data_IF_835352495128
#
_entry.id   IF_835352495128
#
_cell.length_a   1.000
_cell.length_b   1.000
_cell.length_c   1.000
_cell.angle_alpha   90.00
_cell.angle_beta   90.00
_cell.angle_gamma   90.00
#
_symmetry.space_group_name_H-M   'P 1'
#
loop_
_entity.id
_entity.type
_entity.pdbx_description
1 polymer ?
#
# COMPACT_ATOMS: atom_id res chain seq x y z
N UNK A 1 5.45 -58.79 34.51
CA UNK A 1 6.10 -57.53 34.72
C UNK A 1 5.55 -56.41 33.71
N UNK A 2 4.22 -55.98 33.83
CA UNK A 2 3.19 -55.26 33.06
C UNK A 2 3.87 -53.88 33.85
N UNK A 3 4.34 -52.92 33.08
CA UNK A 3 4.54 -51.70 33.49
C UNK A 3 2.84 -51.05 33.23
N UNK A 4 1.67 -51.32 34.14
CA UNK A 4 0.58 -50.35 33.94
C UNK A 4 1.20 -48.54 33.99
N UNK A 5 0.90 -47.99 32.66
CA UNK A 5 1.10 -46.66 32.52
C UNK A 5 0.33 -46.37 32.96
N UNK A 6 0.55 -45.26 33.83
CA UNK A 6 -0.29 -44.53 35.02
C UNK A 6 -1.32 -43.89 34.13
N UNK A 7 -2.45 -43.74 34.62
CA UNK A 7 -3.50 -42.74 34.00
C UNK A 7 -3.42 -40.91 33.70
N UNK A 8 -2.62 -40.85 34.55
CA UNK A 8 -1.92 -39.44 34.27
C UNK A 8 -0.96 -39.15 33.65
N UNK A 9 0.16 -39.94 33.05
CA UNK A 9 0.70 -39.87 31.84
C UNK A 9 0.36 -39.30 30.83
N UNK A 10 -0.58 -40.58 30.28
CA UNK A 10 -1.19 -40.02 29.14
C UNK A 10 -2.17 -38.75 29.24
N UNK A 11 -2.72 -38.51 30.07
CA UNK A 11 -3.24 -37.16 30.09
C UNK A 11 -2.32 -35.95 29.85
N UNK A 12 -1.03 -36.21 30.35
CA UNK A 12 0.01 -34.92 30.46
C UNK A 12 0.24 -34.74 28.89
N UNK A 13 0.40 -36.06 28.00
CA UNK A 13 1.07 -36.25 27.00
C UNK A 13 0.47 -35.55 26.12
N UNK A 14 -1.11 -35.58 26.37
CA UNK A 14 -1.88 -35.21 25.59
C UNK A 14 -2.42 -33.82 25.45
N UNK A 15 -2.35 -33.21 26.95
CA UNK A 15 -2.62 -31.86 27.39
C UNK A 15 -0.98 -30.79 26.63
N UNK A 16 -0.03 -31.58 26.43
CA UNK A 16 1.66 -30.97 26.02
C UNK A 16 1.39 -30.89 24.52
N UNK A 17 0.85 -31.86 24.27
CA UNK A 17 0.42 -32.12 22.32
C UNK A 17 -0.69 -31.18 21.85
N UNK A 18 -1.38 -30.95 23.09
CA UNK A 18 -2.49 -29.89 23.26
C UNK A 18 -2.11 -28.66 23.05
N UNK A 19 -1.54 -28.40 23.86
CA UNK A 19 -0.81 -26.89 24.40
C UNK A 19 0.11 -26.34 23.12
N UNK A 20 1.31 -27.94 22.92
CA UNK A 20 2.18 -27.59 21.56
C UNK A 20 1.13 -26.84 19.99
N UNK A 21 0.26 -27.38 19.47
CA UNK A 21 -0.40 -26.75 18.68
C UNK A 21 -1.20 -25.76 18.73
N UNK A 22 -2.00 -25.56 19.94
CA UNK A 22 -2.14 -24.43 20.19
C UNK A 22 -0.95 -23.19 20.12
N UNK A 23 0.04 -23.23 20.97
CA UNK A 23 1.08 -21.92 20.67
C UNK A 23 1.50 -22.55 18.90
N UNK A 24 1.61 -23.00 18.28
CA UNK A 24 1.82 -23.34 16.79
C UNK A 24 0.73 -22.53 16.21
N UNK A 25 -0.48 -22.86 15.99
CA UNK A 25 -1.97 -21.81 15.93
C UNK A 25 -2.22 -20.51 16.26
N UNK A 26 -1.25 -19.85 17.60
CA UNK A 26 -1.03 -19.18 18.02
C UNK A 26 -0.22 -17.67 17.62
N UNK A 27 1.08 -18.54 17.28
CA UNK A 27 2.33 -18.17 16.25
C UNK A 27 1.51 -17.99 14.69
N UNK A 28 1.11 -18.81 13.91
CA UNK A 28 0.64 -18.36 13.01
C UNK A 28 -0.31 -17.49 12.50
N UNK A 29 -0.91 -16.72 13.56
CA UNK A 29 -2.19 -15.91 13.75
C UNK A 29 -1.43 -14.88 14.01
N UNK A 30 0.12 -14.52 14.41
CA UNK A 30 0.49 -13.53 14.70
C UNK A 30 0.71 -13.25 13.48
N UNK A 31 1.74 -14.31 13.17
CA UNK A 31 2.58 -13.84 11.42
C UNK A 31 1.53 -13.52 10.62
N UNK A 32 -0.15 -13.90 10.11
CA UNK A 32 -0.69 -13.30 9.62
C UNK A 32 -1.07 -11.95 9.83
N UNK A 33 -1.20 -11.65 11.18
CA UNK A 33 -2.20 -10.16 11.60
C UNK A 33 -0.81 -9.17 11.10
N UNK A 34 0.57 -9.38 11.21
CA UNK A 34 1.70 -8.56 10.83
C UNK A 34 2.09 -8.49 9.51
N UNK A 35 1.73 -9.49 8.64
CA UNK A 35 1.68 -9.26 7.04
C UNK A 35 0.34 -9.04 6.79
N UNK A 36 -1.02 -9.19 7.14
CA UNK A 36 -2.08 -8.05 7.16
C UNK A 36 -1.87 -6.59 7.12
N UNK A 37 -1.03 -5.92 8.24
CA UNK A 37 -0.73 -5.15 8.31
C UNK A 37 0.25 -4.42 7.59
N UNK A 38 0.79 -4.89 7.13
CA UNK A 38 1.91 -4.83 6.26
C UNK A 38 1.39 -4.61 4.44
N UNK A 39 0.45 -5.47 4.55
CA UNK A 39 -0.28 -5.14 3.08
C UNK A 39 -1.40 -3.86 3.13
N UNK A 40 -2.14 -3.84 4.23
CA UNK A 40 -2.90 -2.57 4.44
C UNK A 40 -1.92 -1.33 4.01
N UNK A 41 -0.73 -1.10 4.62
CA UNK A 41 0.37 -0.02 4.56
C UNK A 41 0.53 0.07 2.97
N UNK A 42 0.84 -1.02 2.29
CA UNK A 42 1.18 -1.28 1.28
C UNK A 42 -0.59 -0.24 0.33
N UNK A 43 -0.89 -1.11 0.66
CA UNK A 43 -2.86 -0.61 -0.10
C UNK A 43 -3.08 1.00 0.54
N UNK A 44 -2.96 1.31 1.64
CA UNK A 44 -3.02 2.42 1.74
C UNK A 44 -2.33 3.62 1.26
N UNK A 45 -0.68 3.63 0.75
CA UNK A 45 0.16 4.32 0.09
C UNK A 45 -0.16 4.10 -1.27
N UNK A 46 -0.75 3.17 -1.63
CA UNK A 46 -1.14 2.71 -3.46
C UNK A 46 -2.10 3.62 -3.66
N UNK A 47 -3.56 3.59 -2.53
CA UNK A 47 -4.50 4.76 -2.81
C UNK A 47 -4.64 5.75 -2.57
N UNK A 48 -3.65 6.55 -2.21
CA UNK A 48 -3.87 8.24 -2.54
C UNK A 48 -3.30 8.70 -4.08
N UNK A 49 -2.13 7.60 -4.34
CA UNK A 49 -1.66 7.62 -5.81
C UNK A 49 -2.56 7.22 -6.78
N UNK A 50 -3.77 6.21 -6.94
CA UNK A 50 -4.37 6.13 -7.90
C UNK A 50 -5.72 6.97 -7.84
N UNK A 51 -6.05 8.12 -6.50
CA UNK A 51 -6.51 8.47 -6.31
C UNK A 51 -6.14 9.79 -7.46
N UNK A 52 -5.28 10.15 -6.82
CA UNK A 52 -4.49 11.78 -7.74
C UNK A 52 -3.84 10.80 -9.14
N UNK A 53 -3.83 9.98 -9.51
CA UNK A 53 -3.76 9.34 -11.24
C UNK A 53 -5.33 9.56 -11.43
N UNK A 54 -5.98 8.91 -10.96
CA UNK A 54 -7.57 9.26 -11.44
C UNK A 54 -8.00 10.68 -11.51
N UNK A 55 -7.47 11.98 -10.61
CA UNK A 55 -7.80 12.90 -11.19
C UNK A 55 -6.99 13.63 -11.94
N UNK A 56 -5.96 13.29 -12.44
CA UNK A 56 -4.60 13.26 -13.66
C UNK A 56 -5.85 13.30 -15.00
N UNK A 57 -6.37 11.93 -14.84
CA UNK A 57 -7.14 11.59 -15.79
C UNK A 57 -8.11 12.59 -16.38
N UNK A 58 -9.11 12.92 -15.35
CA UNK A 58 -10.00 13.80 -15.15
C UNK A 58 -10.05 14.85 -15.54
N UNK A 59 -8.55 15.87 -15.36
CA UNK A 59 -8.01 16.81 -15.54
C UNK A 59 -7.23 17.11 -16.86
N UNK A 60 -6.79 16.02 -16.95
CA UNK A 60 -5.96 15.85 -18.72
C UNK A 60 -6.36 14.64 -18.51
N UNK A 61 -7.49 14.34 -20.35
CA UNK A 61 -7.97 13.63 -20.79
C UNK A 61 -6.65 12.61 -20.80
N UNK A 62 -6.20 11.35 -20.50
CA UNK A 62 -5.00 10.57 -20.66
C UNK A 62 -5.44 9.46 -20.35
N UNK A 63 -4.30 8.53 -21.12
CA UNK A 63 -4.47 6.85 -20.74
C UNK A 63 -3.91 6.58 -19.39
N UNK A 64 -4.31 5.61 -17.99
CA UNK A 64 -3.59 5.83 -16.88
C UNK A 64 -2.14 5.55 -16.78
N UNK A 65 -1.68 5.42 -17.80
CA UNK A 65 0.03 5.13 -17.86
C UNK A 65 0.54 6.67 -17.69
N UNK A 66 0.06 7.27 -19.03
CA UNK A 66 0.18 8.74 -18.96
C UNK A 66 0.01 9.19 -18.12
N UNK A 67 -0.99 9.09 -17.09
CA UNK A 67 -1.76 9.90 -15.80
C UNK A 67 -0.27 9.30 -14.87
N UNK A 68 0.59 8.23 -14.55
CA UNK A 68 1.31 7.58 -13.51
C UNK A 68 3.05 8.29 -13.91
N UNK A 69 3.03 8.59 -15.64
CA UNK A 69 4.21 9.36 -15.69
C UNK A 69 4.27 10.43 -15.49
N UNK A 70 3.26 11.26 -15.95
CA UNK A 70 3.22 12.50 -15.36
C UNK A 70 3.14 12.63 -13.75
N UNK A 71 2.91 11.94 -13.05
CA UNK A 71 3.06 11.93 -11.58
C UNK A 71 4.40 11.88 -11.16
N UNK A 72 4.97 10.86 -12.07
CA UNK A 72 6.56 10.34 -11.11
C UNK A 72 7.28 11.48 -11.90
N UNK A 73 7.37 12.13 -13.17
CA UNK A 73 8.07 13.19 -13.44
C UNK A 73 7.73 14.50 -13.14
N UNK A 74 6.82 15.24 -11.82
CA UNK A 74 6.52 15.89 -11.34
C UNK A 74 7.45 15.65 -9.81
N UNK A 75 6.99 14.68 -9.26
CA UNK A 75 7.74 13.63 -8.10
C UNK A 75 9.25 13.85 -8.55
N UNK A 76 9.84 13.77 -9.70
CA UNK A 76 11.26 13.74 -9.38
C UNK A 76 11.97 15.61 -9.82
N UNK A 77 11.30 15.90 -10.69
CA UNK A 77 11.40 16.93 -10.74
C UNK A 77 11.31 17.82 -9.65
N UNK A 78 10.51 17.79 -8.92
CA UNK A 78 10.12 18.48 -7.42
C UNK A 78 11.14 18.21 -6.78
N UNK A 79 11.65 16.80 -6.49
CA UNK A 79 12.48 15.95 -5.63
C UNK A 79 11.65 15.93 -4.30
N UNK A 80 10.40 15.60 -4.50
CA UNK A 80 9.66 15.22 -3.14
C UNK A 80 8.93 13.95 -3.61
N UNK A 81 8.64 13.40 -2.30
CA UNK A 81 8.56 11.78 -2.69
C UNK A 81 6.84 11.58 -3.79
N UNK A 82 6.62 10.62 -4.28
CA UNK A 82 5.36 10.43 -5.33
C UNK A 82 3.95 10.68 -4.10
N UNK A 83 4.29 10.02 -3.47
CA UNK A 83 2.80 9.76 -1.94
C UNK A 83 2.61 11.25 -1.71
N UNK A 84 3.46 11.91 -1.62
CA UNK A 84 3.49 13.59 -0.67
C UNK A 84 2.99 14.35 -2.04
N UNK A 85 3.07 14.52 -3.36
CA UNK A 85 2.61 14.44 -4.85
C UNK A 85 1.33 14.44 -4.64
N UNK A 86 0.67 13.29 -4.56
CA UNK A 86 -0.55 12.64 -4.49
C UNK A 86 -1.06 13.16 -3.77
N UNK A 87 -0.54 13.26 -2.29
CA UNK A 87 -1.63 13.71 -1.32
C UNK A 87 -1.82 15.30 -1.23
N UNK A 88 -0.70 16.21 -1.42
CA UNK A 88 -0.97 17.26 -2.26
C UNK A 88 -2.02 17.55 -2.96
N UNK A 89 -2.13 16.77 -4.36
CA UNK A 89 -3.19 16.56 -5.58
C UNK A 89 -4.62 16.64 -4.51
N UNK A 90 -4.41 15.47 -3.98
CA UNK A 90 -6.29 14.87 -3.57
C UNK A 90 -6.08 16.24 -2.47
N UNK A 91 -5.34 16.51 -2.05
CA UNK A 91 -6.28 17.97 -1.06
C UNK A 91 -6.58 18.59 -1.81
N UNK A 92 -6.46 18.93 -2.67
CA UNK A 92 -6.86 20.06 -3.52
C UNK A 92 -8.12 20.08 -3.50
N UNK A 93 -9.00 18.76 -3.59
CA UNK A 93 -10.72 18.27 -3.84
C UNK A 93 -10.86 19.25 -2.76
N UNK A 94 -10.42 19.43 -1.31
CA UNK A 94 -10.71 20.22 -0.08
C UNK A 94 -10.62 21.54 -0.15
N UNK A 95 -10.49 22.23 -1.41
CA UNK A 95 -9.83 23.48 -1.43
C UNK A 95 -8.64 24.15 -0.70
N UNK A 96 -7.56 23.23 -0.52
CA UNK A 96 -6.15 23.44 -0.44
C UNK A 96 -5.54 23.83 -1.59
N UNK A 97 -4.76 24.69 -1.36
CA UNK A 97 -3.97 25.39 -2.93
C UNK A 97 -2.88 24.35 -2.95
N UNK A 98 -2.68 23.83 -3.86
CA UNK A 98 -1.02 22.88 -4.73
C UNK A 98 -0.17 23.38 -4.35
N UNK A 99 0.86 22.84 -3.76
CA UNK A 99 2.34 23.95 -3.05
C UNK A 99 2.74 24.10 -4.43
N UNK A 100 3.19 25.53 -4.56
CA UNK A 100 3.98 26.03 -6.07
C UNK A 100 4.89 25.51 -6.68
N UNK A 101 5.76 24.60 -6.21
CA UNK A 101 6.76 24.03 -6.96
C UNK A 101 5.85 22.73 -7.33
N UNK A 102 5.28 22.15 -6.95
CA UNK A 102 3.84 21.11 -7.49
C UNK A 102 3.15 21.49 -8.28
N UNK A 103 2.70 22.78 -8.86
CA UNK A 103 1.97 23.33 -9.11
C UNK A 103 2.50 23.79 -10.46
N UNK A 104 3.61 24.50 -10.53
CA UNK A 104 4.82 24.79 -11.68
C UNK A 104 4.99 23.28 -12.64
N UNK A 105 5.27 22.65 -11.73
CA UNK A 105 5.65 21.15 -12.63
C UNK A 105 4.96 20.72 -13.52
N UNK A 106 3.44 20.55 -12.67
CA UNK A 106 2.41 19.53 -12.81
C UNK A 106 1.90 20.58 -14.55
N UNK A 107 1.89 21.89 -14.63
CA UNK A 107 1.21 22.61 -15.82
C UNK A 107 2.53 22.34 -16.76
N UNK A 108 4.14 22.02 -16.27
CA UNK A 108 4.94 21.77 -17.20
C UNK A 108 4.51 20.85 -17.58
N UNK A 109 4.40 19.57 -17.11
CA UNK A 109 4.71 18.66 -17.74
C UNK A 109 3.03 18.07 -18.41
N UNK A 110 2.55 18.73 -18.22
CA UNK A 110 0.93 18.39 -18.98
C UNK A 110 1.30 18.97 -20.16
N UNK A 111 1.76 20.46 -20.51
CA UNK A 111 2.59 20.79 -21.68
C UNK A 111 3.00 19.91 -22.91
N UNK A 112 3.90 19.07 -22.25
CA UNK A 112 4.52 17.95 -22.51
C UNK A 112 4.02 16.73 -23.66
N UNK A 113 3.94 17.19 -25.06
CA UNK A 113 3.65 16.04 -25.80
C UNK A 113 3.92 14.34 -25.95
N UNK A 114 2.78 13.55 -25.72
CA UNK A 114 3.18 12.65 -25.01
C UNK A 114 3.49 11.41 -26.13
N UNK A 115 4.13 10.76 -26.47
CA UNK A 115 4.48 10.26 -27.96
C UNK A 115 3.08 8.90 -27.30
N UNK A 116 2.31 8.43 -26.56
CA UNK A 116 2.08 7.39 -26.38
C UNK A 116 0.45 7.73 -26.82
N UNK A 117 0.01 9.06 -26.82
CA UNK A 117 -1.55 9.57 -27.28
C UNK A 117 -1.71 9.74 -28.49
N UNK A 118 -0.92 9.35 -29.21
CA UNK A 118 -1.29 9.33 -31.13
C UNK A 118 -2.01 7.69 -31.23
N UNK A 119 -2.48 7.12 -30.56
CA UNK A 119 -3.39 5.68 -30.94
C UNK A 119 -4.90 5.63 -30.53
#
# INVERSE_FOLDING_TARGET
>A
MDQVTTPGEGQRLLRAVSSAADAALQTEVVELRVTNEQLKQALASHAVIDQARGMVMALAPCSSDRAWDLLVDVSQHCNIKLRDVAAALVATTKDRSLPEPIRRELRRALRRPHAADRR
#
